data_IF_798525069851
#
_entry.id   IF_798525069851
#
_cell.length_a   1.000
_cell.length_b   1.000
_cell.length_c   1.000
_cell.angle_alpha   90.00
_cell.angle_beta   90.00
_cell.angle_gamma   90.00
#
_symmetry.space_group_name_H-M   'P 1'
#
loop_
_entity.id
_entity.type
_entity.pdbx_description
1 polymer ?
#
# COMPACT_ATOMS: atom_id res chain seq x y z
N UNK A 1 40.37 -30.90 31.50
CA UNK A 1 38.86 -31.18 31.31
C UNK A 1 37.89 -29.98 31.06
N UNK A 2 38.51 -28.73 31.61
CA UNK A 2 37.89 -27.13 31.56
C UNK A 2 38.48 -27.01 29.89
N UNK A 3 39.18 -27.00 29.05
CA UNK A 3 39.36 -26.28 28.05
C UNK A 3 38.41 -27.36 26.50
N UNK A 4 38.32 -28.57 27.29
CA UNK A 4 37.62 -29.34 26.15
C UNK A 4 35.89 -29.06 26.12
N UNK A 5 35.30 -28.48 27.46
CA UNK A 5 34.22 -27.54 27.96
C UNK A 5 33.79 -26.11 27.08
N UNK A 6 34.78 -25.56 27.32
CA UNK A 6 34.80 -24.28 26.36
C UNK A 6 35.20 -24.08 24.86
N UNK A 7 35.77 -25.58 24.22
CA UNK A 7 35.50 -25.57 22.76
C UNK A 7 34.30 -25.73 22.32
N UNK A 8 33.27 -26.62 23.13
CA UNK A 8 32.21 -26.98 22.92
C UNK A 8 31.36 -26.16 22.66
N UNK A 9 30.93 -25.10 23.94
CA UNK A 9 30.46 -24.21 24.15
C UNK A 9 30.71 -23.48 23.13
N UNK A 10 31.98 -22.59 22.80
CA UNK A 10 31.94 -21.96 21.60
C UNK A 10 31.45 -22.24 20.34
N UNK A 11 31.35 -23.64 20.28
CA UNK A 11 31.47 -24.16 18.92
C UNK A 11 29.77 -24.65 18.65
N UNK A 12 29.00 -24.61 19.84
CA UNK A 12 27.11 -24.82 19.97
C UNK A 12 26.95 -23.08 19.56
N UNK A 13 27.33 -22.00 20.26
CA UNK A 13 27.21 -20.82 20.20
C UNK A 13 27.35 -19.98 18.71
N UNK A 14 28.51 -20.46 17.88
CA UNK A 14 28.32 -20.07 16.60
C UNK A 14 27.56 -21.05 15.57
N UNK A 15 26.73 -22.09 15.85
CA UNK A 15 26.20 -22.91 15.15
C UNK A 15 24.36 -22.39 15.73
N UNK A 16 24.40 -21.76 16.79
CA UNK A 16 23.23 -21.27 17.37
C UNK A 16 22.96 -19.65 16.32
N UNK A 17 24.38 -18.95 16.47
CA UNK A 17 24.39 -17.75 15.68
C UNK A 17 24.54 -17.79 14.36
N UNK A 18 24.99 -18.86 13.47
CA UNK A 18 25.04 -19.52 11.78
C UNK A 18 23.33 -19.65 11.67
N UNK A 19 22.76 -20.42 12.40
CA UNK A 19 20.92 -20.80 12.57
C UNK A 19 20.15 -19.80 12.33
N UNK A 20 20.31 -18.52 13.62
CA UNK A 20 19.85 -17.12 13.19
C UNK A 20 20.03 -16.51 12.39
N UNK A 21 20.66 -16.45 11.86
CA UNK A 21 21.72 -15.78 10.66
C UNK A 21 20.86 -16.16 9.25
N UNK A 22 20.81 -17.08 9.34
CA UNK A 22 20.32 -18.39 8.03
C UNK A 22 18.74 -18.12 8.03
N UNK A 23 17.75 -17.99 9.46
CA UNK A 23 16.67 -18.11 9.64
C UNK A 23 16.58 -16.08 9.55
N UNK A 24 16.85 -15.55 10.47
CA UNK A 24 16.62 -14.25 9.81
C UNK A 24 17.04 -13.64 8.03
N UNK A 25 17.85 -14.49 7.50
CA UNK A 25 17.70 -14.32 6.45
C UNK A 25 16.86 -14.16 5.01
N UNK A 26 16.41 -16.08 6.01
CA UNK A 26 15.09 -16.71 5.31
C UNK A 26 13.77 -15.48 5.16
N UNK A 27 13.64 -14.98 6.27
CA UNK A 27 12.47 -13.98 6.89
C UNK A 27 12.67 -12.99 6.46
N UNK A 28 13.88 -11.98 5.84
CA UNK A 28 13.69 -10.95 5.10
C UNK A 28 13.41 -11.19 3.44
N UNK A 29 14.16 -11.92 3.01
CA UNK A 29 13.43 -12.35 2.13
C UNK A 29 11.82 -12.78 1.46
N UNK A 30 11.50 -12.87 2.80
CA UNK A 30 10.11 -13.72 2.86
C UNK A 30 8.67 -12.51 3.10
N UNK A 31 9.50 -11.16 3.68
CA UNK A 31 9.10 -9.96 3.67
C UNK A 31 8.80 -9.29 2.13
N UNK A 32 9.82 -9.27 1.60
CA UNK A 32 9.38 -8.35 0.31
C UNK A 32 8.80 -9.52 -0.90
N UNK A 33 8.87 -10.57 -0.80
CA UNK A 33 8.25 -11.56 -1.46
C UNK A 33 6.82 -11.26 -0.96
N UNK A 34 6.43 -11.51 0.40
CA UNK A 34 4.66 -11.15 0.92
C UNK A 34 4.06 -10.02 0.44
N UNK A 35 4.84 -8.11 -0.31
CA UNK A 35 4.47 -7.86 -1.13
C UNK A 35 3.61 -8.33 -2.43
N UNK A 36 4.20 -9.27 -3.09
CA UNK A 36 3.64 -9.92 -4.24
C UNK A 36 3.35 -11.00 -4.01
N UNK A 37 2.07 -11.52 -5.13
CA UNK A 37 1.55 -12.78 -4.86
C UNK A 37 1.11 -12.98 -6.29
N UNK A 38 1.42 -14.42 -6.98
CA UNK A 38 1.38 -14.86 -8.21
C UNK A 38 0.04 -14.94 -8.53
N UNK A 39 -1.13 -14.29 -7.82
CA UNK A 39 -2.29 -14.65 -8.01
C UNK A 39 -2.98 -13.19 -8.30
N UNK A 40 -2.15 -12.44 -8.45
CA UNK A 40 -2.33 -10.99 -8.73
C UNK A 40 -1.80 -10.59 -9.76
N UNK A 41 -1.37 -11.30 -10.80
CA UNK A 41 -0.37 -10.46 -11.62
C UNK A 41 -1.45 -9.93 -12.52
N UNK A 42 -1.12 -8.83 -13.05
CA UNK A 42 -1.74 -8.36 -14.34
C UNK A 42 -1.18 -8.04 -15.54
N UNK A 43 0.42 -8.12 -15.55
CA UNK A 43 1.25 -7.66 -17.17
C UNK A 43 1.94 -7.55 -16.92
N UNK A 44 2.69 -6.57 -17.99
CA UNK A 44 3.91 -6.45 -18.01
C UNK A 44 4.55 -4.66 -17.65
N UNK A 45 5.01 -4.34 -17.38
CA UNK A 45 5.87 -3.20 -17.83
C UNK A 45 6.88 -3.36 -19.46
N UNK A 46 6.01 -1.88 -20.19
CA UNK A 46 6.54 -1.70 -21.53
C UNK A 46 7.66 -0.73 -21.24
N UNK A 47 7.18 0.80 -20.80
CA UNK A 47 8.32 1.60 -20.61
C UNK A 47 8.75 2.11 -19.16
N UNK A 48 9.70 2.47 -19.26
CA UNK A 48 9.86 3.25 -17.91
C UNK A 48 11.19 4.43 -17.62
N UNK A 49 10.48 5.39 -16.99
CA UNK A 49 11.68 6.68 -16.95
C UNK A 49 11.66 7.10 -15.59
N UNK A 50 12.81 7.50 -14.93
CA UNK A 50 12.56 7.94 -13.51
C UNK A 50 11.17 8.18 -12.72
N UNK A 51 9.91 8.90 -13.66
CA UNK A 51 9.07 8.98 -12.67
C UNK A 51 7.65 8.61 -12.93
N UNK A 52 7.90 8.23 -14.29
CA UNK A 52 6.44 7.14 -15.03
C UNK A 52 6.78 5.94 -15.44
N UNK A 53 5.97 5.15 -15.66
CA UNK A 53 6.23 3.71 -16.42
C UNK A 53 4.60 3.81 -16.93
N UNK A 54 4.83 3.43 -18.52
CA UNK A 54 3.72 2.94 -19.14
C UNK A 54 3.94 1.17 -18.66
N UNK A 55 2.36 0.41 -18.38
CA UNK A 55 2.62 -0.97 -18.55
C UNK A 55 1.06 -1.23 -19.12
N UNK A 56 1.78 -2.49 -19.50
CA UNK A 56 0.62 -3.33 -20.14
C UNK A 56 -0.31 -4.18 -19.67
N UNK A 57 -1.50 -4.67 -19.35
CA UNK A 57 -2.36 -5.12 -18.61
C UNK A 57 -3.72 -6.13 -19.51
N UNK A 58 -3.68 -6.97 -19.44
CA UNK A 58 -4.74 -7.98 -19.59
C UNK A 58 -5.78 -7.81 -18.94
N UNK A 59 -7.00 -7.83 -19.60
CA UNK A 59 -8.58 -7.52 -19.64
C UNK A 59 -8.97 -8.37 -18.71
N UNK A 60 -8.67 -10.08 -19.26
CA UNK A 60 -8.81 -10.98 -17.89
C UNK A 60 -7.87 -11.12 -16.71
N UNK A 61 -6.50 -10.53 -16.26
CA UNK A 61 -6.17 -10.55 -15.15
C UNK A 61 -6.66 -9.05 -14.75
N UNK A 62 -7.27 -8.19 -15.05
CA UNK A 62 -7.88 -6.99 -15.06
C UNK A 62 -9.51 -7.64 -13.90
N UNK A 63 -9.75 -8.24 -14.48
CA UNK A 63 -11.04 -9.07 -13.96
C UNK A 63 -10.83 -10.16 -12.78
N UNK A 64 -9.68 -10.70 -12.54
CA UNK A 64 -8.93 -11.79 -12.03
C UNK A 64 -8.85 -11.09 -10.42
N UNK A 65 -8.29 -9.27 -10.71
CA UNK A 65 -7.69 -9.00 -9.55
C UNK A 65 -8.83 -7.79 -8.95
N UNK A 66 -10.19 -7.92 -9.53
CA UNK A 66 -11.60 -6.94 -8.58
C UNK A 66 -11.15 -5.53 -9.78
N UNK A 67 -10.65 -5.47 -10.47
CA UNK A 67 -10.36 -4.16 -11.45
C UNK A 67 -9.09 -3.28 -10.76
N UNK A 68 -8.85 -2.12 -12.02
CA UNK A 68 -8.01 -1.02 -11.30
C UNK A 68 -9.10 0.23 -11.40
N UNK A 69 -8.51 0.25 -10.24
CA UNK A 69 -9.59 2.27 -9.86
C UNK A 69 -8.32 3.10 -10.30
N UNK A 70 -8.86 4.14 -10.28
CA UNK A 70 -8.24 5.52 -10.51
C UNK A 70 -7.28 5.55 -9.65
N UNK A 71 -5.93 5.65 -9.26
CA UNK A 71 -4.88 5.89 -8.26
C UNK A 71 -4.76 5.13 -7.59
N UNK A 72 -5.37 3.91 -7.94
CA UNK A 72 -5.13 2.42 -7.10
C UNK A 72 -3.05 2.54 -7.22
N UNK A 73 -2.99 1.74 -6.42
CA UNK A 73 -1.18 1.25 -6.41
C UNK A 73 -0.96 -0.26 -7.22
N UNK A 74 -0.05 -0.20 -7.45
CA UNK A 74 0.79 -1.70 -8.12
C UNK A 74 2.07 -1.63 -7.77
N UNK A 75 2.36 -2.83 -7.91
CA UNK A 75 3.73 -3.43 -8.15
C UNK A 75 4.30 -3.90 -9.01
N UNK A 76 5.58 -3.32 -9.37
CA UNK A 76 6.58 -3.86 -10.47
C UNK A 76 8.04 -4.45 -9.66
N UNK A 77 8.42 -5.71 -10.32
CA UNK A 77 9.13 -6.74 -9.52
C UNK A 77 9.42 -7.64 -10.46
N UNK A 78 10.94 -7.63 -10.93
CA UNK A 78 11.57 -8.88 -11.33
C UNK A 78 11.07 -10.62 -10.39
N UNK A 79 11.08 -10.09 -8.76
CA UNK A 79 11.10 -11.59 -8.34
C UNK A 79 9.80 -12.43 -8.73
N UNK A 80 10.22 -13.33 -8.49
CA UNK A 80 9.12 -14.70 -8.70
C UNK A 80 8.81 -15.35 -7.44
N UNK A 81 7.48 -14.95 -6.53
CA UNK A 81 7.18 -15.41 -5.94
C UNK A 81 7.33 -16.66 -5.46
N UNK A 82 6.74 -17.51 -6.60
CA UNK A 82 7.04 -19.16 -7.04
C UNK A 82 8.69 -19.37 -6.73
N UNK A 83 9.53 -19.16 -7.05
CA UNK A 83 10.70 -19.04 -7.15
C UNK A 83 11.28 -18.34 -5.77
N UNK A 84 11.15 -18.63 -5.23
CA UNK A 84 12.54 -18.32 -3.35
C UNK A 84 13.98 -19.08 -3.80
N UNK A 85 14.90 -18.37 -5.17
CA UNK A 85 16.18 -18.94 -5.23
C UNK A 85 17.11 -18.30 -3.88
N UNK A 86 16.79 -18.97 -2.58
CA UNK A 86 18.23 -18.50 -1.47
C UNK A 86 19.39 -18.79 -2.24
N UNK A 87 19.36 -17.82 -3.67
CA UNK A 87 21.09 -17.98 -4.14
C UNK A 87 21.51 -16.81 -2.65
N UNK A 88 23.13 -17.50 -2.32
CA UNK A 88 24.02 -16.38 -1.34
C UNK A 88 24.11 -15.24 -1.71
N UNK A 89 24.42 -14.94 -3.58
CA UNK A 89 25.09 -14.36 -4.19
C UNK A 89 23.95 -12.87 -3.94
N UNK A 90 23.68 -12.06 -3.32
CA UNK A 90 23.31 -10.62 -2.61
C UNK A 90 24.22 -9.56 -4.06
N UNK A 91 24.91 -9.76 -5.11
CA UNK A 91 25.48 -9.16 -6.20
C UNK A 91 24.40 -8.56 -6.84
N UNK A 92 23.66 -8.76 -7.10
CA UNK A 92 22.51 -8.11 -7.58
C UNK A 92 21.45 -7.52 -6.38
N UNK A 93 21.55 -6.83 -5.50
CA UNK A 93 20.34 -6.47 -4.59
C UNK A 93 19.13 -5.97 -5.39
N UNK A 94 19.71 -5.13 -6.77
CA UNK A 94 18.56 -4.43 -7.68
C UNK A 94 17.66 -5.20 -8.24
N UNK A 95 17.86 -6.51 -8.34
CA UNK A 95 16.85 -7.56 -8.26
C UNK A 95 15.89 -7.91 -7.60
N UNK A 96 16.18 -7.46 -6.68
CA UNK A 96 15.73 -8.16 -5.32
C UNK A 96 14.65 -6.49 -4.62
N UNK A 97 14.34 -5.80 -5.45
CA UNK A 97 13.11 -4.72 -5.22
C UNK A 97 12.16 -4.63 -5.82
N UNK A 98 10.94 -4.54 -5.49
CA UNK A 98 9.84 -4.38 -5.24
C UNK A 98 9.47 -2.49 -5.34
N UNK A 99 9.05 -2.04 -6.98
CA UNK A 99 8.69 -0.67 -7.67
C UNK A 99 7.27 -0.12 -7.29
N UNK A 100 7.02 0.20 -6.19
CA UNK A 100 5.74 0.89 -5.86
C UNK A 100 5.20 2.36 -7.05
N UNK A 101 3.96 1.68 -7.75
CA UNK A 101 3.38 2.55 -8.76
C UNK A 101 2.16 3.38 -8.42
N UNK A 102 1.60 3.94 -8.71
CA UNK A 102 0.34 4.43 -9.01
C UNK A 102 -0.10 4.73 -9.90
N UNK A 103 -1.44 4.53 -10.52
CA UNK A 103 -2.56 4.44 -11.24
C UNK A 103 -2.60 5.89 -11.73
N UNK A 104 -2.31 6.45 -12.96
CA UNK A 104 -2.92 7.84 -13.46
C UNK A 104 -3.77 7.50 -14.55
N UNK A 105 -3.82 7.38 -15.13
CA UNK A 105 -4.83 7.35 -16.30
C UNK A 105 -4.37 6.32 -17.65
N UNK A 106 -5.31 5.93 -18.24
CA UNK A 106 -4.93 4.94 -19.69
C UNK A 106 -4.07 5.75 -20.68
N UNK A 107 -3.01 4.71 -21.19
CA UNK A 107 -2.20 5.57 -21.95
C UNK A 107 -2.44 4.49 -23.76
N UNK A 108 -1.78 4.53 -24.49
CA UNK A 108 -1.70 3.81 -25.57
C UNK A 108 -0.96 3.31 -25.55
N UNK A 109 -1.18 1.81 -25.93
CA UNK A 109 -0.08 1.19 -26.69
C UNK A 109 0.84 0.90 -27.37
N UNK A 110 1.64 0.45 -28.17
CA UNK A 110 2.28 0.68 -29.37
C UNK A 110 1.43 0.32 -30.78
N UNK A 111 0.79 -0.49 -30.74
CA UNK A 111 -0.27 -0.87 -31.62
C UNK A 111 -1.41 -1.00 -31.32
N UNK A 112 -2.00 0.26 -30.46
CA UNK A 112 -3.34 1.03 -30.91
C UNK A 112 -3.96 1.23 -32.15
N UNK A 113 -3.33 2.15 -32.98
CA UNK A 113 -3.05 2.19 -34.23
C UNK A 113 -4.15 1.14 -34.59
N UNK A 114 -3.39 0.00 -35.10
CA UNK A 114 -4.11 -1.43 -35.61
C UNK A 114 -4.97 -2.20 -34.95
N UNK A 115 -5.26 -1.62 -33.59
CA UNK A 115 -6.59 -2.15 -32.96
C UNK A 115 -7.66 -1.35 -33.22
N UNK A 116 -7.22 -0.06 -33.11
CA UNK A 116 -8.54 1.05 -33.74
C UNK A 116 -8.75 0.58 -35.41
N UNK A 117 -8.09 0.09 -35.61
CA UNK A 117 -8.23 -0.30 -37.70
C UNK A 117 -8.81 -1.63 -37.46
N UNK A 118 -8.56 -2.55 -36.78
CA UNK A 118 -9.64 -3.47 -36.32
C UNK A 118 -10.68 -3.69 -35.71
N UNK A 119 -11.89 -2.50 -35.40
CA UNK A 119 -12.51 -2.09 -34.67
C UNK A 119 -13.44 -1.82 -35.49
N UNK A 120 -12.53 -0.45 -36.16
CA UNK A 120 -13.38 0.51 -37.27
C UNK A 120 -13.43 -0.73 -38.55
N UNK A 121 -12.78 -1.22 -38.72
CA UNK A 121 -13.32 -2.62 -40.16
C UNK A 121 -14.04 -3.43 -39.45
N UNK A 122 -14.18 -4.05 -38.59
CA UNK A 122 -14.98 -5.01 -38.19
C UNK A 122 -16.94 -4.04 -37.67
N UNK A 123 -16.84 -3.08 -37.58
CA UNK A 123 -18.32 -2.23 -36.96
C UNK A 123 -18.39 -1.94 -38.33
N UNK A 124 -17.65 -1.48 -39.70
CA UNK A 124 -18.40 -1.47 -40.79
C UNK A 124 -18.76 -2.29 -41.64
N UNK A 125 -18.46 -3.84 -40.99
CA UNK A 125 -18.96 -4.92 -42.06
C UNK A 125 -19.89 -5.56 -41.14
N UNK A 126 -20.51 -5.46 -40.24
CA UNK A 126 -21.84 -5.28 -39.57
C UNK A 126 -22.75 -5.20 -40.14
N UNK A 127 -23.59 -5.68 -40.69
CA UNK A 127 -24.58 -5.68 -41.53
C UNK A 127 -26.55 -6.05 -41.15
N UNK A 128 -25.93 -6.26 -39.68
CA UNK A 128 -27.51 -6.34 -38.73
C UNK A 128 -27.33 -5.93 -37.81
N UNK A 129 -28.46 -5.05 -36.80
CA UNK A 129 -28.42 -4.50 -35.57
C UNK A 129 -28.25 -5.58 -34.69
N UNK A 130 -28.70 -6.64 -34.97
CA UNK A 130 -28.71 -7.69 -33.50
C UNK A 130 -27.47 -8.70 -33.56
N UNK A 131 -26.01 -8.04 -34.11
CA UNK A 131 -25.05 -8.91 -33.99
C UNK A 131 -23.90 -7.78 -33.08
N UNK A 132 -23.38 -8.57 -32.39
CA UNK A 132 -22.49 -7.39 -31.61
C UNK A 132 -21.05 -7.34 -32.56
N UNK A 133 -20.25 -6.29 -32.86
CA UNK A 133 -19.16 -6.07 -33.69
C UNK A 133 -17.63 -7.23 -32.67
N UNK A 134 -18.12 -7.50 -31.41
CA UNK A 134 -17.27 -8.28 -31.04
C UNK A 134 -17.28 -9.51 -30.92
N UNK A 135 -18.66 -10.00 -31.62
CA UNK A 135 -18.83 -11.74 -31.71
C UNK A 135 -18.42 -12.03 -33.43
N UNK A 136 -18.26 -11.00 -34.19
CA UNK A 136 -17.54 -11.40 -35.27
C UNK A 136 -16.43 -11.05 -35.78
N UNK A 137 -15.21 -10.90 -34.48
CA UNK A 137 -13.78 -10.80 -33.97
C UNK A 137 -13.38 -12.68 -34.02
N UNK A 138 -12.41 -12.56 -34.89
CA UNK A 138 -11.53 -13.92 -34.36
C UNK A 138 -10.68 -14.02 -33.48
N UNK A 139 -10.55 -15.10 -32.75
CA UNK A 139 -9.75 -15.48 -31.55
C UNK A 139 -8.51 -14.42 -31.31
N UNK A 140 -7.80 -14.25 -32.22
CA UNK A 140 -6.48 -13.55 -32.46
C UNK A 140 -6.94 -12.42 -32.48
N UNK A 141 -7.95 -11.41 -33.10
CA UNK A 141 -8.62 -9.99 -32.84
C UNK A 141 -9.16 -9.80 -31.30
N UNK A 142 -9.56 -10.94 -30.84
CA UNK A 142 -9.92 -10.66 -29.57
C UNK A 142 -9.06 -10.43 -28.56
N UNK A 143 -7.96 -11.54 -28.77
CA UNK A 143 -6.78 -11.57 -27.96
C UNK A 143 -6.03 -10.46 -27.64
N UNK A 144 -5.89 -9.69 -29.11
CA UNK A 144 -5.02 -8.35 -29.09
C UNK A 144 -5.82 -7.48 -28.55
N UNK A 145 -7.43 -6.94 -28.42
CA UNK A 145 -8.48 -6.16 -28.18
C UNK A 145 -8.30 -6.15 -26.56
N UNK A 146 -8.04 -8.04 -26.15
CA UNK A 146 -7.92 -7.68 -24.87
C UNK A 146 -6.75 -7.13 -23.76
N UNK A 147 -6.28 -6.24 -24.93
CA UNK A 147 -4.94 -5.65 -23.59
C UNK A 147 -5.35 -4.27 -23.46
N UNK A 148 -4.70 -3.71 -22.80
CA UNK A 148 -4.76 -1.91 -22.42
C UNK A 148 -3.72 -1.48 -21.65
N UNK A 149 -3.26 0.07 -22.30
CA UNK A 149 -1.98 0.29 -21.52
C UNK A 149 -2.47 1.61 -20.42
N UNK A 150 -1.49 1.75 -19.19
CA UNK A 150 -2.19 2.58 -18.43
C UNK A 150 -0.60 2.94 -18.01
N UNK A 151 -0.84 4.67 -17.81
CA UNK A 151 0.38 5.58 -17.41
C UNK A 151 0.18 5.53 -15.60
N UNK A 152 1.36 5.04 -14.94
CA UNK A 152 1.28 5.11 -13.62
C UNK A 152 3.02 6.28 -13.15
N UNK A 153 2.22 6.97 -12.14
CA UNK A 153 3.82 7.39 -11.10
C UNK A 153 4.48 6.48 -10.35
N UNK A 154 5.67 6.73 -10.68
CA UNK A 154 6.71 5.74 -9.45
C UNK A 154 6.65 6.69 -8.38
N UNK A 155 6.17 5.82 -7.28
CA UNK A 155 6.55 6.70 -6.08
C UNK A 155 7.35 6.17 -5.23
N UNK A 156 8.01 4.97 -5.54
CA UNK A 156 9.82 4.74 -4.61
C UNK A 156 9.99 3.05 -4.39
N UNK A 157 10.52 2.76 -4.09
CA UNK A 157 11.28 1.14 -4.57
C UNK A 157 11.21 0.99 -2.65
N UNK A 158 10.25 -0.48 -2.38
CA UNK A 158 10.82 -1.47 -1.86
C UNK A 158 11.72 -2.42 -1.71
N UNK A 159 12.91 -1.90 -0.53
CA UNK A 159 14.13 -3.12 -0.82
C UNK A 159 14.93 -3.14 0.41
N UNK A 160 15.70 -4.60 0.18
CA UNK A 160 16.26 -4.56 1.85
C UNK A 160 17.59 -4.11 2.46
N UNK A 161 17.77 -3.41 3.09
CA UNK A 161 18.19 -2.51 3.52
C UNK A 161 19.49 -3.52 4.89
N UNK A 162 20.41 -3.72 4.39
CA UNK A 162 21.37 -3.97 5.55
C UNK A 162 21.57 -3.31 6.90
N UNK A 163 21.22 -3.59 8.26
CA UNK A 163 21.52 -3.29 9.30
C UNK A 163 22.25 -4.25 10.24
N UNK A 164 23.34 -3.92 10.47
CA UNK A 164 24.63 -4.92 11.46
C UNK A 164 24.25 -6.17 10.80
N UNK A 165 23.85 -7.06 11.56
CA UNK A 165 24.01 -8.54 11.08
C UNK A 165 22.31 -8.90 10.76
N UNK A 166 21.28 -8.16 10.25
CA UNK A 166 20.03 -8.52 9.69
C UNK A 166 19.75 -7.59 8.46
N UNK A 167 19.05 -7.96 7.67
CA UNK A 167 18.37 -7.34 6.51
C UNK A 167 16.61 -6.86 7.20
N UNK A 168 15.87 -5.33 7.10
CA UNK A 168 14.70 -5.00 7.21
C UNK A 168 14.56 -4.44 5.82
N UNK A 169 13.37 -4.67 5.50
CA UNK A 169 12.39 -3.89 4.45
C UNK A 169 12.99 -2.72 4.70
N UNK A 170 13.33 -1.81 3.31
CA UNK A 170 13.40 -0.20 3.76
C UNK A 170 12.85 -0.05 2.32
N UNK A 171 11.53 1.16 2.63
CA UNK A 171 11.54 2.12 1.46
C UNK A 171 12.45 3.50 0.96
N UNK A 172 12.41 3.73 0.07
CA UNK A 172 13.34 4.88 -0.70
C UNK A 172 12.33 5.87 -1.79
N UNK A 173 12.01 7.07 -1.76
CA UNK A 173 10.52 7.60 -2.65
C UNK A 173 11.61 8.00 -4.06
N UNK A 174 12.07 6.97 -4.24
CA UNK A 174 13.12 7.34 -6.06
C UNK A 174 13.00 5.65 -6.51
N UNK A 175 13.38 6.07 -7.85
CA UNK A 175 14.38 4.96 -8.11
C UNK A 175 15.81 5.26 -8.38
N UNK A 176 16.37 4.51 -7.37
CA UNK A 176 18.08 4.66 -7.71
C UNK A 176 19.12 4.43 -9.03
N UNK A 177 18.46 3.33 -9.44
CA UNK A 177 19.23 2.54 -10.60
C UNK A 177 17.82 2.64 -12.16
N UNK A 178 18.53 2.86 -13.47
CA UNK A 178 17.51 2.07 -14.71
C UNK A 178 17.75 0.76 -14.37
N UNK A 179 16.37 -0.39 -14.60
CA UNK A 179 15.83 -1.09 -14.53
C UNK A 179 15.47 -1.48 -16.10
N UNK A 180 15.40 -2.70 -16.75
CA UNK A 180 15.08 -2.66 -18.18
C UNK A 180 13.70 -2.95 -18.19
N UNK A 181 13.36 -2.67 -18.99
CA UNK A 181 11.64 -2.85 -18.30
C UNK A 181 11.02 -3.99 -18.36
N UNK A 182 11.92 -4.79 -19.97
CA UNK A 182 11.60 -6.24 -20.30
C UNK A 182 11.34 -7.55 -19.12
N UNK A 183 11.95 -7.11 -18.25
CA UNK A 183 11.23 -8.27 -17.29
C UNK A 183 11.16 -7.79 -15.78
N UNK A 184 10.33 -6.60 -15.82
CA UNK A 184 9.41 -6.09 -15.01
C UNK A 184 8.11 -6.38 -14.80
N UNK A 185 7.55 -7.37 -14.00
CA UNK A 185 5.90 -7.80 -13.57
C UNK A 185 4.92 -6.64 -13.00
N UNK A 186 3.81 -6.88 -13.24
CA UNK A 186 2.86 -5.90 -12.70
C UNK A 186 2.11 -6.71 -11.67
N UNK A 187 1.56 -6.27 -10.76
CA UNK A 187 1.31 -7.07 -9.38
C UNK A 187 -0.22 -6.02 -8.93
N UNK A 188 -0.95 -6.04 -8.57
CA UNK A 188 -1.81 -5.97 -7.97
C UNK A 188 -1.34 -5.78 -6.27
N UNK A 189 -1.48 -4.94 -5.40
CA UNK A 189 -1.00 -5.43 -3.54
C UNK A 189 -2.49 -6.24 -3.38
N UNK A 190 -2.35 -7.55 -2.80
CA UNK A 190 -3.77 -7.75 -1.74
C UNK A 190 -3.22 -6.61 -0.56
N UNK A 191 -5.04 -7.19 0.18
CA UNK A 191 -4.84 -6.25 1.34
C UNK A 191 -4.48 -5.82 2.54
N UNK A 192 -3.50 -7.61 2.46
CA UNK A 192 -2.12 -6.97 3.59
C UNK A 192 -1.15 -6.58 3.04
N UNK A 193 -0.68 -6.87 1.82
CA UNK A 193 0.53 -5.95 1.22
C UNK A 193 0.17 -4.44 0.96
N UNK A 194 -0.60 -3.81 1.00
CA UNK A 194 -1.57 -2.87 0.59
C UNK A 194 -1.53 -2.53 2.57
N UNK A 195 -2.22 -2.56 3.22
CA UNK A 195 -2.25 -2.45 5.16
C UNK A 195 -0.68 -2.17 5.30
N UNK A 196 0.58 -3.27 4.79
CA UNK A 196 1.80 -2.58 4.90
C UNK A 196 2.78 -1.79 4.34
N UNK A 197 1.95 -1.47 2.94
CA UNK A 197 2.61 -0.50 2.18
C UNK A 197 2.39 0.93 2.67
N UNK A 198 1.04 1.29 2.81
CA UNK A 198 0.40 2.25 2.95
C UNK A 198 1.27 2.96 4.77
N UNK A 199 1.17 1.93 5.66
CA UNK A 199 1.17 1.91 7.10
C UNK A 199 2.98 1.85 7.41
N UNK A 200 3.90 1.64 5.90
CA UNK A 200 5.34 1.41 6.26
C UNK A 200 5.98 2.67 7.25
N UNK A 201 6.54 2.03 8.19
CA UNK A 201 7.65 3.25 8.96
C UNK A 201 6.89 4.08 10.70
N UNK A 202 5.23 3.55 10.14
CA UNK A 202 4.45 3.79 11.43
C UNK A 202 4.59 2.98 12.56
N UNK A 203 5.22 3.51 13.68
CA UNK A 203 4.97 2.53 14.66
C UNK A 203 3.89 1.82 15.47
N UNK A 204 3.46 0.87 15.79
CA UNK A 204 2.05 0.70 16.04
C UNK A 204 1.44 1.30 17.50
N UNK A 205 2.60 0.80 18.56
CA UNK A 205 2.22 1.42 19.52
C UNK A 205 2.08 2.96 19.92
N UNK A 206 2.29 3.78 19.21
CA UNK A 206 2.49 5.23 18.66
C UNK A 206 1.07 5.60 17.62
N UNK A 207 0.70 5.15 17.04
CA UNK A 207 0.21 5.24 16.10
C UNK A 207 -1.41 5.55 16.68
N UNK A 208 -1.97 6.24 15.52
CA UNK A 208 -3.91 6.11 15.55
C UNK A 208 -4.36 5.61 14.34
N UNK A 209 -5.11 5.19 14.11
CA UNK A 209 -6.03 4.71 12.90
C UNK A 209 -6.76 6.40 12.62
N UNK A 210 -6.31 6.45 11.29
CA UNK A 210 -7.40 7.97 10.79
C UNK A 210 -8.22 7.48 9.37
N UNK A 211 -8.37 6.42 9.29
CA UNK A 211 -9.49 5.84 8.04
C UNK A 211 -9.23 4.61 7.49
N UNK A 212 -9.53 4.75 6.39
CA UNK A 212 -9.85 3.55 5.69
C UNK A 212 -9.13 3.69 3.78
N UNK A 213 -8.51 3.11 3.35
CA UNK A 213 -8.22 3.31 2.18
C UNK A 213 -9.58 3.31 1.10
N UNK A 214 -9.50 4.38 0.08
CA UNK A 214 -10.56 4.20 -0.95
C UNK A 214 -10.29 4.98 -2.29
N UNK A 215 -9.67 4.06 -3.07
CA UNK A 215 -9.61 4.83 -4.51
C UNK A 215 -10.93 5.09 -5.17
N UNK A 216 -12.47 4.46 -4.78
CA UNK A 216 -13.35 5.41 -5.82
C UNK A 216 -14.39 5.79 -4.51
N UNK A 217 -15.42 6.34 -5.43
CA UNK A 217 -16.87 6.44 -4.72
C UNK A 217 -17.62 5.36 -4.85
N UNK A 218 -17.29 4.63 -5.64
CA UNK A 218 -18.41 3.36 -6.11
C UNK A 218 -17.79 1.95 -5.35
N UNK A 219 -18.10 2.37 -3.75
CA UNK A 219 -17.67 1.07 -2.61
C UNK A 219 -17.74 -0.44 -3.42
N UNK A 220 -16.91 -1.10 -4.20
CA UNK A 220 -17.28 -1.69 -4.95
C UNK A 220 -17.17 -3.29 -4.38
N UNK A 221 -17.64 -4.55 -3.71
CA UNK A 221 -16.81 -4.90 -2.65
C UNK A 221 -15.87 -6.13 -3.39
N UNK A 222 -15.79 -6.37 -4.26
CA UNK A 222 -15.15 -7.12 -5.19
C UNK A 222 -13.28 -6.32 -5.36
N UNK A 223 -13.07 -4.90 -5.16
CA UNK A 223 -12.24 -4.57 -4.96
C UNK A 223 -10.97 -5.04 -3.91
N UNK A 224 -11.15 -5.17 -2.93
CA UNK A 224 -10.30 -6.00 -2.04
C UNK A 224 -9.46 -5.00 -0.86
N UNK A 225 -10.30 -4.05 -0.69
CA UNK A 225 -10.09 -2.64 0.19
C UNK A 225 -11.13 -2.43 1.40
N UNK A 226 -11.90 -3.65 1.73
CA UNK A 226 -12.84 -3.22 2.90
C UNK A 226 -11.75 -3.24 4.18
N UNK A 227 -11.24 -3.88 4.52
CA UNK A 227 -10.36 -3.74 5.63
C UNK A 227 -8.75 -2.88 5.92
N UNK A 228 -8.64 -2.20 4.12
CA UNK A 228 -7.10 -1.60 4.64
C UNK A 228 -7.12 -0.29 5.67
N UNK A 229 -6.65 -0.19 6.99
CA UNK A 229 -6.37 0.77 7.97
C UNK A 229 -5.25 2.11 7.46
N UNK A 230 -5.81 3.16 7.68
CA UNK A 230 -4.65 3.77 7.74
C UNK A 230 -4.44 4.24 8.84
N UNK A 231 -3.38 3.79 9.78
CA UNK A 231 -2.48 4.91 10.83
C UNK A 231 -1.56 6.28 10.27
N UNK A 232 -1.71 6.62 11.48
CA UNK A 232 -0.19 7.68 11.71
C UNK A 232 -0.06 7.65 12.60
N UNK A 233 1.08 8.37 13.00
CA UNK A 233 1.99 8.88 14.22
C UNK A 233 1.67 10.21 14.63
N UNK A 234 0.40 10.66 15.80
CA UNK A 234 0.55 12.01 16.44
C UNK A 234 1.47 12.84 16.61
N UNK A 235 2.79 12.14 17.12
CA UNK A 235 3.97 12.60 17.28
C UNK A 235 4.67 13.53 15.64
N UNK A 236 4.98 13.35 15.17
CA UNK A 236 4.74 13.73 13.83
C UNK A 236 4.29 14.62 13.05
N UNK A 237 2.51 14.78 13.22
CA UNK A 237 2.15 15.89 13.05
C UNK A 237 2.44 17.06 14.03
N UNK A 238 2.92 16.90 15.70
CA UNK A 238 2.97 18.37 16.42
C UNK A 238 4.39 18.87 15.60
N UNK A 239 5.37 17.83 15.64
CA UNK A 239 6.66 18.27 15.37
C UNK A 239 6.79 19.32 14.04
N UNK A 240 5.27 19.41 13.10
CA UNK A 240 5.34 19.41 11.96
C UNK A 240 4.29 20.47 11.42
N UNK A 241 4.47 21.67 10.65
CA UNK A 241 3.13 22.30 10.20
C UNK A 241 2.20 21.61 9.40
N UNK A 242 1.21 21.17 10.19
CA UNK A 242 0.82 19.97 8.64
C UNK A 242 -0.78 21.12 8.63
N UNK A 243 -1.33 21.13 7.17
CA UNK A 243 -2.30 21.35 6.56
C UNK A 243 -3.18 20.70 6.20
N UNK A 244 -4.48 20.82 6.37
CA UNK A 244 -5.52 19.58 5.83
C UNK A 244 -6.36 20.24 4.86
N UNK A 245 -6.42 19.52 3.44
CA UNK A 245 -7.40 20.56 2.66
C UNK A 245 -8.66 19.66 2.03
N UNK A 246 -9.25 19.72 1.63
CA UNK A 246 -10.74 19.15 0.90
C UNK A 246 -12.10 20.01 1.09
N UNK A 247 -12.58 19.54 -0.12
CA UNK A 247 -14.20 19.72 0.03
C UNK A 247 -15.14 19.74 1.17
N UNK A 248 -16.42 20.45 1.27
CA UNK A 248 -17.12 20.49 2.27
C UNK A 248 -17.75 18.88 2.27
N UNK A 249 -17.76 18.53 3.27
CA UNK A 249 -18.11 16.93 3.32
C UNK A 249 -17.39 16.29 3.05
N UNK A 250 -16.11 16.07 3.28
CA UNK A 250 -15.34 14.96 3.00
C UNK A 250 -14.73 14.37 4.18
N UNK A 251 -15.12 14.97 5.30
CA UNK A 251 -14.44 14.55 6.71
C UNK A 251 -13.11 15.18 7.39
N UNK A 252 -12.78 16.33 6.62
CA UNK A 252 -11.76 17.05 6.96
C UNK A 252 -11.89 17.02 8.82
N UNK A 253 -13.14 17.92 9.13
CA UNK A 253 -13.27 18.08 10.36
C UNK A 253 -13.09 17.09 11.27
N UNK A 254 -13.51 16.00 10.98
CA UNK A 254 -13.31 14.48 11.42
C UNK A 254 -12.38 14.15 11.45
N UNK A 255 -11.36 14.30 10.56
CA UNK A 255 -10.36 13.91 10.35
C UNK A 255 -9.38 14.72 12.11
N UNK A 256 -9.55 16.13 11.80
CA UNK A 256 -9.03 17.05 12.84
C UNK A 256 -9.59 16.76 14.32
N UNK A 257 -10.74 16.10 14.26
CA UNK A 257 -11.17 15.90 15.57
C UNK A 257 -10.52 14.93 16.24
N UNK A 258 -10.19 13.04 15.17
CA UNK A 258 -9.57 12.48 15.56
C UNK A 258 -8.15 13.04 15.74
N UNK A 259 -7.38 13.27 15.03
CA UNK A 259 -5.57 13.75 15.67
C UNK A 259 -5.89 14.34 17.35
N UNK A 260 -6.89 15.56 17.23
CA UNK A 260 -6.93 16.49 18.45
C UNK A 260 -6.95 15.35 19.91
N UNK A 261 -7.96 14.46 19.45
CA UNK A 261 -8.34 13.39 20.09
C UNK A 261 -6.91 12.27 20.84
N UNK A 262 -6.27 12.07 19.58
CA UNK A 262 -4.95 11.04 19.93
C UNK A 262 -4.23 11.92 20.71
N UNK A 263 -3.54 12.84 20.16
CA UNK A 263 -2.86 14.32 21.17
C UNK A 263 -3.27 14.11 22.39
N UNK A 264 -4.49 14.29 22.54
CA UNK A 264 -4.74 13.83 24.20
C UNK A 264 -4.40 12.57 24.56
N UNK A 265 -4.61 12.00 24.29
CA UNK A 265 -4.46 10.56 24.64
C UNK A 265 -3.08 10.18 25.09
N UNK A 266 -2.04 10.99 24.43
CA UNK A 266 -0.71 10.33 24.25
C UNK A 266 -0.35 10.50 26.36
N UNK A 267 -1.34 11.72 26.56
CA UNK A 267 -0.95 11.57 28.62
C UNK A 267 -1.12 10.47 29.09
N UNK A 268 -1.73 9.25 28.70
CA UNK A 268 -1.88 8.04 29.05
C UNK A 268 -1.59 7.29 29.05
N UNK A 269 -0.34 7.36 27.79
CA UNK A 269 0.58 6.43 26.95
C UNK A 269 0.96 5.68 27.92
N UNK A 270 1.36 4.04 27.92
CA UNK A 270 2.04 3.13 29.11
C UNK A 270 3.66 3.64 28.88
N UNK A 271 4.28 3.89 27.24
CA UNK A 271 5.29 4.46 27.04
C UNK A 271 5.55 5.31 26.45
N UNK A 272 6.29 6.12 27.35
CA UNK A 272 6.52 7.76 27.00
C UNK A 272 5.67 8.86 26.83
N UNK A 273 4.78 8.93 28.26
CA UNK A 273 3.61 9.59 28.61
C UNK A 273 4.14 11.10 28.50
N UNK A 274 3.04 11.85 27.20
CA UNK A 274 3.56 13.72 26.82
C UNK A 274 2.59 14.38 27.86
N UNK A 275 2.90 15.31 28.38
CA UNK A 275 1.55 15.98 28.58
C UNK A 275 1.53 17.49 27.18
N UNK A 276 0.77 17.16 26.55
CA UNK A 276 0.67 18.13 25.18
C UNK A 276 -0.16 19.53 25.35
N UNK A 277 -0.29 20.73 25.48
CA UNK A 277 -0.87 21.91 25.44
C UNK A 277 -1.56 21.25 24.37
N UNK A 278 -3.13 22.13 24.24
CA UNK A 278 -3.68 22.30 22.47
C UNK A 278 -4.36 23.72 22.94
N UNK A 279 -4.00 24.46 21.73
CA UNK A 279 -4.97 25.28 21.28
C UNK A 279 -5.42 25.44 20.34
N UNK A 280 -7.27 25.31 20.25
CA UNK A 280 -8.08 25.61 19.21
C UNK A 280 -8.79 26.94 19.09
N UNK A 281 -8.76 27.45 17.43
CA UNK A 281 -9.39 28.24 17.21
C UNK A 281 -10.23 27.86 16.66
N UNK A 282 -11.63 27.95 17.40
CA UNK A 282 -13.01 27.30 16.64
C UNK A 282 -14.08 28.37 15.89
N UNK A 283 -13.69 28.63 14.78
CA UNK A 283 -14.71 30.11 14.16
C UNK A 283 -16.01 29.36 14.16
N UNK A 284 -16.44 27.76 14.24
CA UNK A 284 -17.47 27.83 13.69
C UNK A 284 -18.44 27.15 15.19
N UNK A 285 -17.55 26.59 16.19
CA UNK A 285 -17.97 25.93 17.52
C UNK A 285 -17.98 24.60 17.25
N UNK A 286 -17.53 24.09 15.84
CA UNK A 286 -17.62 22.45 15.82
C UNK A 286 -16.88 21.45 16.86
N UNK A 287 -15.65 22.45 18.18
CA UNK A 287 -14.98 21.69 18.57
C UNK A 287 -15.62 21.66 20.05
N UNK A 288 -15.53 23.13 20.53
CA UNK A 288 -16.22 23.66 21.70
C UNK A 288 -18.11 22.91 21.82
N UNK A 289 -18.78 22.69 20.91
CA UNK A 289 -19.98 21.66 21.39
C UNK A 289 -20.11 20.72 21.08
N UNK A 290 -21.01 20.10 21.50
CA UNK A 290 -21.53 18.74 21.37
C UNK A 290 -22.54 18.26 20.10
N UNK A 291 -22.08 18.49 18.67
CA UNK A 291 -22.74 18.02 17.37
C UNK A 291 -23.54 16.96 17.43
N UNK A 292 -24.43 16.42 17.09
CA UNK A 292 -25.13 15.35 16.71
C UNK A 292 -24.15 14.35 16.44
N UNK A 293 -23.32 14.45 15.41
CA UNK A 293 -22.33 13.82 15.11
C UNK A 293 -21.62 13.16 16.15
N UNK A 294 -21.26 13.58 17.60
CA UNK A 294 -20.06 13.16 18.57
C UNK A 294 -21.58 12.49 19.65
N UNK A 295 -22.45 12.16 19.19
CA UNK A 295 -23.28 10.95 19.65
C UNK A 295 -23.58 9.74 19.69
N UNK A 296 -23.52 8.95 20.57
CA UNK A 296 -23.22 7.40 20.50
C UNK A 296 -24.49 7.11 21.24
N UNK A 297 -25.36 6.08 20.74
CA UNK A 297 -26.39 5.50 21.15
C UNK A 297 -26.22 4.90 22.95
N UNK A 298 -24.79 4.29 23.12
CA UNK A 298 -24.49 4.32 24.06
C UNK A 298 -24.02 4.84 25.18
N UNK A 299 -22.79 5.89 24.73
CA UNK A 299 -22.34 7.10 25.45
C UNK A 299 -22.55 8.05 25.66
N UNK A 300 -23.68 8.69 25.01
CA UNK A 300 -24.36 9.75 24.67
C UNK A 300 -22.80 10.54 23.91
N UNK A 301 -22.86 11.76 23.75
CA UNK A 301 -21.61 13.02 23.64
C UNK A 301 -20.18 12.47 24.37
N UNK A 302 -19.82 11.72 25.11
CA UNK A 302 -18.98 11.24 25.69
C UNK A 302 -17.41 11.68 24.87
N UNK A 303 -17.90 11.22 23.49
CA UNK A 303 -16.51 11.46 22.18
C UNK A 303 -16.49 12.79 22.26
N UNK A 304 -17.45 13.91 22.34
CA UNK A 304 -17.04 14.85 22.13
C UNK A 304 -15.89 15.73 22.35
N UNK A 305 -15.03 16.23 21.62
CA UNK A 305 -13.63 17.02 21.98
C UNK A 305 -13.63 17.82 23.57
N UNK A 306 -14.72 18.35 23.76
CA UNK A 306 -14.86 18.91 25.20
C UNK A 306 -15.14 18.26 26.26
N UNK A 307 -15.35 17.17 26.10
CA UNK A 307 -15.92 15.85 27.21
C UNK A 307 -14.91 14.88 27.00
N UNK A 308 -14.05 14.24 26.53
CA UNK A 308 -12.25 13.99 26.50
C UNK A 308 -12.05 13.87 28.19
N UNK A 309 -12.07 14.68 28.67
CA UNK A 309 -11.60 14.55 30.30
C UNK A 309 -12.28 13.59 31.08
N UNK A 310 -13.39 13.81 30.87
CA UNK A 310 -14.63 12.67 31.31
C UNK A 310 -14.48 11.29 31.20
N UNK A 311 -13.38 11.11 30.58
CA UNK A 311 -13.35 9.75 29.98
C UNK A 311 -12.50 8.85 30.61
N UNK A 312 -12.53 8.01 31.89
CA UNK A 312 -12.06 7.02 32.44
C UNK A 312 -10.86 6.64 32.00
N UNK A 313 -9.47 6.73 32.55
CA UNK A 313 -8.12 6.87 32.19
C UNK A 313 -7.93 5.01 31.88
N UNK A 314 -8.89 4.17 32.20
CA UNK A 314 -8.55 2.84 32.22
C UNK A 314 -9.25 2.01 31.44
N UNK A 315 -10.50 2.80 30.45
CA UNK A 315 -10.97 2.33 29.42
C UNK A 315 -9.93 2.02 28.36
N UNK A 316 -9.68 0.56 28.09
CA UNK A 316 -9.43 -0.16 27.19
C UNK A 316 -10.42 0.77 26.00
N UNK A 317 -10.55 1.51 25.55
CA UNK A 317 -11.35 1.96 24.48
C UNK A 317 -10.62 0.96 23.24
N UNK A 318 -10.90 0.05 22.31
CA UNK A 318 -10.27 -0.63 21.15
C UNK A 318 -10.64 0.32 20.49
N UNK A 319 -9.46 0.62 19.68
CA UNK A 319 -9.82 1.61 18.73
C UNK A 319 -11.32 1.54 17.68
N UNK A 320 -11.87 1.81 17.48
CA UNK A 320 -12.95 2.46 16.61
C UNK A 320 -12.97 1.94 15.55
#
# INVERSE_FOLDING_TARGET
>A
MLDGLLGRITTQTTIVDDIVAKQNKVTHITDLSELIQTNNYLGELLTMTYKNATIQISDFNRHKVGGIPNGCFLLASKINPNKLVLNNDLHNQEDYSVILLRVLHPADLPNDLNRLQIKTQNAENISSDEESWEDSLDATSKKQLSWAGLECRILGTFYMKKNYDHYELAFGSDISNFYQSESLKIYKPTEKSLETIINFGVDEDSSIRVGKIRYSSTQRENQGLDNVAVYINPTDLIAQKTAIFGMTRTGKSNTVKTIVKAIYQKRFSTYQPKKIGQIIFDPNGEYANENTQDKDDKTGAAQAIKNLWKIPHNSKHGNP
#
